data_IF_240125968231
#
_entry.id   IF_240125968231
#
_cell.length_a   1.000
_cell.length_b   1.000
_cell.length_c   1.000
_cell.angle_alpha   90.00
_cell.angle_beta   90.00
_cell.angle_gamma   90.00
#
_symmetry.space_group_name_H-M   'P 1'
#
loop_
_entity.id
_entity.type
_entity.pdbx_description
1 polymer ?
#
# COMPACT_ATOMS: atom_id res chain seq x y z
N UNK A 1 -0.99 -14.22 -4.79
CA UNK A 1 -0.95 -12.63 -5.25
C UNK A 1 0.24 -12.47 -4.15
N UNK A 2 1.51 -12.67 -4.49
CA UNK A 2 2.56 -12.39 -3.72
C UNK A 2 2.42 -10.92 -3.30
N UNK A 3 2.25 -10.33 -1.95
CA UNK A 3 1.92 -9.09 -1.47
C UNK A 3 3.23 -8.42 -1.60
N UNK A 4 3.77 -7.30 -2.10
CA UNK A 4 4.80 -6.72 -2.23
C UNK A 4 4.90 -5.73 -0.88
N UNK A 5 3.75 -5.11 -0.04
CA UNK A 5 3.75 -5.02 0.55
C UNK A 5 2.67 -5.20 1.97
N UNK A 6 3.07 -4.83 3.15
CA UNK A 6 2.36 -5.23 4.10
C UNK A 6 1.93 -4.20 5.22
N UNK A 7 0.75 -3.87 5.93
CA UNK A 7 0.11 -2.81 6.47
C UNK A 7 0.42 -3.47 7.98
N UNK A 8 0.78 -2.89 8.82
CA UNK A 8 1.18 -3.13 10.40
C UNK A 8 0.62 -1.91 11.07
N UNK A 9 -0.67 -2.14 11.49
CA UNK A 9 -1.48 -1.42 12.56
C UNK A 9 -1.46 -1.61 13.97
N UNK A 10 -0.46 -0.26 14.65
CA UNK A 10 -0.90 -0.15 16.39
C UNK A 10 -2.29 0.41 16.66
N UNK A 11 -3.21 0.02 17.74
CA UNK A 11 -3.70 0.92 18.18
C UNK A 11 -3.84 1.10 19.71
N UNK A 12 -3.51 2.42 20.71
CA UNK A 12 -3.99 2.70 22.35
C UNK A 12 -4.80 3.95 22.25
N UNK A 13 -5.18 3.61 23.55
CA UNK A 13 -5.73 4.35 24.68
C UNK A 13 -4.74 5.62 24.58
N UNK A 14 -3.69 6.04 24.32
CA UNK A 14 -3.52 6.78 25.05
C UNK A 14 -1.76 6.59 23.88
N UNK A 15 -1.13 7.98 23.70
CA UNK A 15 0.35 8.02 22.98
C UNK A 15 1.30 7.50 23.90
N UNK A 16 1.89 7.40 25.35
CA UNK A 16 2.77 6.79 25.81
C UNK A 16 2.49 4.84 25.53
N UNK A 17 1.51 4.97 25.36
CA UNK A 17 1.04 3.06 25.40
C UNK A 17 0.97 2.66 24.08
N UNK A 18 1.10 3.92 23.28
CA UNK A 18 1.02 3.22 21.65
C UNK A 18 2.67 3.40 21.35
N UNK A 19 3.46 4.44 22.02
CA UNK A 19 4.84 4.25 21.82
C UNK A 19 5.31 3.03 22.22
N UNK A 20 4.75 2.63 23.65
CA UNK A 20 5.33 1.42 24.24
C UNK A 20 5.37 -0.17 23.41
N UNK A 21 3.93 0.00 22.86
CA UNK A 21 3.88 -0.71 22.02
C UNK A 21 4.58 -1.47 20.64
N UNK A 22 4.92 -0.15 20.19
CA UNK A 22 5.95 0.02 19.02
C UNK A 22 7.04 -0.37 19.26
N UNK A 23 7.90 -0.42 20.94
CA UNK A 23 9.00 -0.60 21.25
C UNK A 23 9.17 -2.21 21.33
N UNK A 24 7.95 -2.81 22.19
CA UNK A 24 7.93 -3.95 21.81
C UNK A 24 7.88 -4.78 20.57
N UNK A 25 6.86 -3.88 20.08
CA UNK A 25 6.94 -4.90 18.36
C UNK A 25 8.54 -5.17 17.61
N UNK A 26 9.04 -3.89 18.25
CA UNK A 26 10.41 -3.99 17.75
C UNK A 26 11.60 -4.56 18.36
N UNK A 27 11.39 -4.87 19.58
CA UNK A 27 12.12 -5.96 20.43
C UNK A 27 11.90 -7.44 19.96
N UNK A 28 10.66 -7.66 19.38
CA UNK A 28 9.94 -9.11 19.59
C UNK A 28 10.98 -9.22 17.76
N UNK A 29 10.76 -8.52 16.81
CA UNK A 29 11.32 -8.22 15.49
C UNK A 29 12.97 -8.26 15.95
N UNK A 30 13.38 -7.59 16.69
CA UNK A 30 15.10 -7.45 16.80
C UNK A 30 15.78 -9.39 16.82
N UNK A 31 14.74 -9.45 18.11
CA UNK A 31 15.00 -11.22 18.15
C UNK A 31 14.80 -12.57 17.35
N UNK A 32 13.81 -12.14 16.46
CA UNK A 32 13.49 -12.91 15.07
C UNK A 32 14.36 -12.50 13.90
N UNK A 33 15.05 -11.14 13.87
CA UNK A 33 16.02 -11.17 13.01
C UNK A 33 17.93 -11.74 13.71
N UNK A 34 18.20 -11.56 14.37
CA UNK A 34 19.19 -11.89 15.03
C UNK A 34 19.49 -13.65 14.87
N UNK A 35 18.02 -13.98 14.97
CA UNK A 35 17.90 -15.97 15.11
C UNK A 35 17.76 -16.21 13.60
N UNK A 36 17.34 -15.51 12.55
CA UNK A 36 17.31 -15.80 11.45
C UNK A 36 19.19 -15.67 11.11
N UNK A 37 19.94 -14.42 11.27
CA UNK A 37 21.32 -14.60 11.00
C UNK A 37 22.22 -15.23 11.00
N UNK A 38 21.73 -15.75 12.83
CA UNK A 38 22.66 -17.15 13.03
C UNK A 38 22.31 -18.46 12.76
N UNK A 39 21.18 -18.93 12.15
CA UNK A 39 20.54 -20.01 11.43
C UNK A 39 21.05 -19.83 9.77
N UNK A 40 21.83 -18.70 9.58
CA UNK A 40 22.27 -18.63 8.21
C UNK A 40 23.83 -19.09 7.98
N UNK A 41 24.21 -19.15 9.35
CA UNK A 41 25.73 -19.08 9.21
C UNK A 41 25.67 -20.67 9.87
N UNK A 42 24.64 -21.35 10.24
CA UNK A 42 25.35 -22.92 10.85
C UNK A 42 24.93 -24.07 9.76
N UNK A 43 26.00 -24.58 9.13
CA UNK A 43 25.80 -25.60 8.29
C UNK A 43 26.00 -26.84 9.34
N UNK A 44 24.18 -28.11 9.41
CA UNK A 44 24.38 -29.02 9.49
C UNK A 44 24.49 -29.24 10.93
N UNK A 45 23.65 -30.24 11.46
CA UNK A 45 23.63 -31.02 12.46
C UNK A 45 23.22 -30.25 13.91
N UNK A 46 21.76 -30.44 14.50
CA UNK A 46 21.25 -30.81 15.24
C UNK A 46 19.71 -30.76 15.54
N UNK A 47 18.77 -31.45 15.66
CA UNK A 47 17.36 -31.41 15.40
C UNK A 47 16.45 -31.02 16.46
N UNK A 48 16.70 -29.79 16.81
CA UNK A 48 15.64 -28.89 18.28
C UNK A 48 15.64 -28.01 17.22
N UNK A 49 14.16 -27.86 16.79
CA UNK A 49 13.84 -26.49 16.14
C UNK A 49 13.55 -25.37 17.15
N UNK A 50 14.44 -24.21 17.46
CA UNK A 50 13.80 -23.09 18.57
C UNK A 50 12.68 -23.25 18.17
N UNK A 51 11.74 -22.51 18.97
CA UNK A 51 10.01 -22.86 19.16
C UNK A 51 9.64 -20.97 19.10
N UNK A 52 11.54 -20.27 18.80
CA UNK A 52 11.01 -18.90 18.35
C UNK A 52 10.93 -19.00 16.81
N UNK A 53 9.91 -19.57 16.04
CA UNK A 53 10.06 -19.61 14.80
C UNK A 53 9.90 -18.28 13.77
N UNK A 54 10.39 -18.30 12.78
CA UNK A 54 10.65 -16.66 12.16
C UNK A 54 9.00 -16.54 11.69
N UNK A 55 9.37 -15.12 12.23
CA UNK A 55 7.53 -13.92 12.23
C UNK A 55 7.21 -13.88 10.92
N UNK A 56 6.78 -14.64 10.46
CA UNK A 56 5.68 -14.47 8.93
C UNK A 56 5.16 -13.33 9.10
N UNK A 57 5.95 -12.25 8.38
CA UNK A 57 5.36 -10.79 8.17
C UNK A 57 3.80 -10.59 7.84
N UNK A 58 3.40 -11.60 7.23
CA UNK A 58 1.86 -11.58 7.00
C UNK A 58 1.31 -12.08 7.37
N UNK A 59 1.44 -12.89 8.51
CA UNK A 59 0.95 -13.51 9.74
C UNK A 59 0.82 -12.93 10.39
N UNK A 60 1.92 -12.04 11.09
CA UNK A 60 2.27 -10.73 11.62
C UNK A 60 1.01 -9.24 11.71
N UNK A 61 1.04 -8.99 10.42
CA UNK A 61 0.49 -8.14 10.11
C UNK A 61 -1.09 -8.44 9.85
N UNK A 62 -1.54 -9.81 9.78
CA UNK A 62 -2.96 -10.39 9.42
C UNK A 62 -3.25 -9.96 10.80
N UNK A 63 -2.51 -10.55 12.27
CA UNK A 63 -2.96 -11.16 12.96
C UNK A 63 -3.34 -9.43 13.90
N UNK A 64 -1.93 -8.79 14.01
CA UNK A 64 -2.16 -7.37 14.73
C UNK A 64 -3.53 -6.15 14.15
N UNK A 65 -4.11 -6.39 12.58
CA UNK A 65 -4.94 -5.57 12.28
C UNK A 65 -6.17 -6.27 12.53
N UNK A 66 -6.49 -7.53 12.90
CA UNK A 66 -7.65 -8.46 12.46
C UNK A 66 -8.09 -8.70 13.99
N UNK A 67 -7.08 -8.91 15.11
CA UNK A 67 -6.77 -9.67 16.55
C UNK A 67 -6.84 -8.61 17.41
N UNK A 68 -7.10 -7.22 17.37
CA UNK A 68 -6.71 -6.28 18.19
C UNK A 68 -7.96 -5.65 18.12
N UNK A 69 -8.40 -4.85 19.24
CA UNK A 69 -8.78 -3.80 19.69
C UNK A 69 -8.80 -2.39 19.01
N UNK A 70 -9.00 -1.52 18.26
CA UNK A 70 -9.30 -0.28 17.80
C UNK A 70 -9.35 0.67 19.06
N UNK A 71 -8.13 1.89 19.20
CA UNK A 71 -8.44 3.04 19.65
C UNK A 71 -7.69 4.32 18.64
N UNK A 72 -8.14 5.11 19.81
CA UNK A 72 -8.44 6.78 19.39
C UNK A 72 -6.52 7.40 18.90
N UNK A 73 -5.33 6.84 18.99
CA UNK A 73 -4.23 7.02 19.13
C UNK A 73 -3.82 5.61 18.02
N UNK A 74 -3.25 5.97 16.96
CA UNK A 74 -3.24 5.11 16.01
C UNK A 74 -1.95 5.09 15.38
N UNK A 75 -0.92 3.74 15.13
CA UNK A 75 0.11 4.50 14.32
C UNK A 75 0.11 2.96 12.82
N UNK A 76 0.51 3.82 11.95
CA UNK A 76 0.29 2.30 10.49
C UNK A 76 1.88 2.42 10.14
N UNK A 77 1.78 1.38 9.73
CA UNK A 77 3.83 1.20 8.75
C UNK A 77 3.51 0.56 7.20
N UNK A 78 3.90 1.02 6.65
CA UNK A 78 3.64 0.26 5.14
C UNK A 78 5.04 -0.34 4.85
N UNK A 79 5.05 -1.56 4.68
CA UNK A 79 6.65 -2.46 4.60
C UNK A 79 6.90 -3.33 3.61
N UNK A 80 7.92 -3.73 3.01
CA UNK A 80 8.30 -4.64 2.29
C UNK A 80 8.61 -6.02 3.09
N UNK A 81 9.15 -5.18 4.12
CA UNK A 81 10.17 -7.08 4.85
C UNK A 81 9.67 -6.48 6.33
N UNK A 82 10.42 -7.44 6.91
CA UNK A 82 10.89 -7.73 8.96
C UNK A 82 11.50 -6.41 9.45
N UNK A 83 12.64 -6.36 8.31
CA UNK A 83 13.71 -5.11 8.90
C UNK A 83 13.52 -4.12 8.58
N UNK A 84 12.77 -3.17 7.41
CA UNK A 84 12.04 -2.26 6.98
C UNK A 84 10.79 -1.91 8.88
N UNK A 85 10.13 -2.95 9.00
CA UNK A 85 9.18 -2.91 9.81
C UNK A 85 9.89 -2.77 11.17
N UNK A 86 10.78 -3.26 11.54
CA UNK A 86 11.66 -2.98 12.64
C UNK A 86 12.49 -1.70 12.81
N UNK A 87 13.18 -1.39 11.73
CA UNK A 87 13.46 0.05 11.44
C UNK A 87 12.31 1.40 12.17
N UNK A 88 11.47 1.15 11.21
CA UNK A 88 10.09 2.30 11.58
C UNK A 88 9.94 2.40 12.90
N UNK A 89 9.38 1.14 13.67
CA UNK A 89 9.15 0.64 14.78
C UNK A 89 9.85 1.25 16.17
N UNK A 90 11.08 0.89 15.84
CA UNK A 90 12.40 1.73 16.25
C UNK A 90 12.68 3.14 16.50
N UNK A 91 12.48 3.48 15.65
CA UNK A 91 12.37 5.12 15.02
C UNK A 91 11.10 5.58 15.86
N UNK A 92 9.83 5.41 15.68
CA UNK A 92 8.84 5.48 16.55
C UNK A 92 8.68 5.30 18.14
N UNK A 93 9.77 4.29 19.10
CA UNK A 93 10.05 3.95 20.40
C UNK A 93 11.21 5.57 20.36
N UNK A 94 11.99 5.66 19.48
CA UNK A 94 13.20 6.80 19.87
C UNK A 94 11.91 8.46 19.61
N UNK A 95 10.75 8.20 19.19
CA UNK A 95 10.24 9.16 19.43
C UNK A 95 9.97 10.17 17.83
N UNK A 96 10.60 9.41 16.94
CA UNK A 96 11.03 9.86 15.42
C UNK A 96 9.50 9.20 14.52
N UNK A 97 8.74 10.01 13.19
CA UNK A 97 8.05 9.55 12.18
C UNK A 97 8.77 9.28 11.08
N UNK A 98 8.90 8.29 10.76
CA UNK A 98 9.92 8.04 9.39
C UNK A 98 8.72 7.90 8.36
N UNK A 99 8.94 8.60 6.92
CA UNK A 99 8.05 8.89 6.11
C UNK A 99 7.18 7.71 5.94
N UNK A 100 7.40 6.16 6.07
CA UNK A 100 6.76 5.03 6.09
C UNK A 100 5.67 4.95 7.27
N UNK A 101 5.71 5.82 8.24
CA UNK A 101 4.82 5.41 9.30
C UNK A 101 3.90 6.81 9.28
N UNK A 102 2.43 6.03 9.51
CA UNK A 102 1.77 7.00 9.70
C UNK A 102 1.16 7.41 11.33
N UNK A 103 1.13 8.43 11.95
CA UNK A 103 0.37 8.53 13.56
C UNK A 103 -0.65 9.70 13.10
N UNK A 104 -1.59 9.24 13.48
CA UNK A 104 -2.93 9.87 14.11
C UNK A 104 -3.46 9.20 15.37
N UNK A 105 -4.11 10.46 15.32
CA UNK A 105 -5.25 10.73 16.79
C UNK A 105 -7.05 10.93 16.63
N UNK A 106 -7.54 9.75 16.69
CA UNK A 106 -8.97 10.09 16.67
C UNK A 106 -9.72 10.91 17.39
N UNK A 107 -10.82 11.39 17.01
CA UNK A 107 -11.72 12.42 18.21
C UNK A 107 -12.53 11.48 18.51
N UNK A 108 -12.91 10.73 18.18
CA UNK A 108 -13.83 9.30 18.34
C UNK A 108 -14.07 8.29 17.48
N UNK A 109 -14.25 6.66 17.63
CA UNK A 109 -13.96 5.78 17.00
C UNK A 109 -15.35 5.26 16.03
N UNK A 110 -16.30 6.37 15.89
CA UNK A 110 -17.37 6.04 15.21
C UNK A 110 -17.01 6.61 13.79
N UNK A 111 -17.99 5.80 12.79
CA UNK A 111 -17.51 5.48 11.58
C UNK A 111 -17.87 6.96 10.85
N UNK A 112 -17.15 7.81 10.39
CA UNK A 112 -16.77 9.14 9.74
C UNK A 112 -17.48 8.75 8.51
N UNK A 113 -18.16 10.22 8.21
CA UNK A 113 -18.56 9.98 6.90
C UNK A 113 -18.14 10.29 6.16
N UNK A 114 -17.97 9.60 4.81
CA UNK A 114 -16.46 9.66 4.20
C UNK A 114 -17.48 10.40 2.34
N UNK A 115 -16.62 11.54 2.14
CA UNK A 115 -16.53 11.89 0.63
C UNK A 115 -16.10 11.74 -0.25
N UNK A 116 -16.08 11.26 -1.82
CA UNK A 116 -15.66 10.70 -2.60
C UNK A 116 -15.48 12.46 -3.41
N UNK A 117 -14.24 12.66 -3.73
CA UNK A 117 -14.02 14.04 -4.19
C UNK A 117 -13.50 13.86 -5.94
N UNK A 118 -14.63 13.87 -6.75
CA UNK A 118 -14.04 14.13 -8.08
C UNK A 118 -12.98 14.98 -9.38
N UNK A 119 -12.01 14.92 -9.70
CA UNK A 119 -11.09 16.37 -9.74
C UNK A 119 -11.69 16.52 -11.00
N UNK A 120 -11.53 17.43 -11.64
CA UNK A 120 -11.82 18.24 -13.01
C UNK A 120 -10.57 18.05 -14.21
N UNK A 121 -10.32 18.42 -15.26
CA UNK A 121 -9.25 18.38 -16.13
C UNK A 121 -8.24 19.30 -15.47
N UNK A 122 -7.06 18.83 -15.92
CA UNK A 122 -5.38 19.19 -15.18
C UNK A 122 -5.22 18.07 -13.69
N UNK A 123 -5.94 17.06 -13.43
CA UNK A 123 -4.88 16.05 -12.98
C UNK A 123 -4.73 15.06 -13.44
N UNK A 124 -4.32 14.87 -14.79
CA UNK A 124 -4.03 14.09 -15.19
C UNK A 124 -2.70 13.78 -15.74
N UNK A 125 -2.04 13.04 -15.22
CA UNK A 125 -0.45 12.78 -15.68
C UNK A 125 -0.13 11.68 -16.56
N UNK A 126 0.69 11.40 -17.35
CA UNK A 126 1.64 9.89 -18.56
C UNK A 126 1.20 8.82 -16.84
N UNK A 127 0.73 7.90 -17.58
CA UNK A 127 1.25 6.38 -17.05
C UNK A 127 0.59 6.52 -15.52
N UNK A 128 -0.69 7.41 -14.72
CA UNK A 128 -1.24 7.05 -14.06
C UNK A 128 -2.19 6.38 -13.77
N UNK A 129 -2.28 5.86 -12.49
CA UNK A 129 -2.47 4.42 -11.88
C UNK A 129 -1.73 3.06 -12.41
N UNK A 130 -0.77 3.52 -13.17
CA UNK A 130 0.00 2.45 -14.33
C UNK A 130 0.30 1.22 -13.12
N UNK A 131 1.21 1.38 -12.31
CA UNK A 131 1.35 0.47 -10.97
C UNK A 131 -0.14 -0.66 -10.04
N UNK A 132 -1.08 0.66 -10.15
CA UNK A 132 -2.75 0.19 -9.80
C UNK A 132 -3.23 -1.01 -11.07
N UNK A 133 -2.65 -0.39 -12.14
CA UNK A 133 -3.29 -1.18 -13.67
C UNK A 133 -2.48 -2.83 -13.23
N UNK A 134 -1.12 -1.87 -12.85
CA UNK A 134 -0.68 -4.15 -13.36
C UNK A 134 -0.50 -4.60 -11.60
N UNK A 135 -0.79 -4.23 -10.63
CA UNK A 135 -0.81 -4.57 -9.39
C UNK A 135 -2.13 -5.01 -8.85
N UNK A 136 -3.28 -4.88 -8.97
CA UNK A 136 -4.63 -4.53 -8.33
C UNK A 136 -6.22 -4.80 -9.25
N UNK A 137 -6.43 -6.40 -8.97
CA UNK A 137 -6.98 -7.14 -10.24
C UNK A 137 -8.31 -6.10 -10.30
N UNK A 138 -9.04 -5.17 -9.26
CA UNK A 138 -10.11 -4.44 -9.20
C UNK A 138 -10.05 -3.69 -10.12
N UNK A 139 -8.93 -2.51 -10.07
CA UNK A 139 -8.38 -1.28 -10.73
C UNK A 139 -8.27 -1.77 -11.75
N UNK A 140 -7.73 -2.59 -12.19
CA UNK A 140 -7.44 -3.20 -14.33
C UNK A 140 -8.63 -3.59 -14.52
N UNK A 141 -10.06 -4.56 -14.21
CA UNK A 141 -11.07 -4.90 -14.40
C UNK A 141 -11.48 -3.51 -14.63
N UNK A 142 -11.51 -2.20 -14.03
CA UNK A 142 -12.68 -1.64 -14.00
C UNK A 142 -12.22 -0.40 -15.10
N UNK A 143 -10.58 -0.50 -15.29
CA UNK A 143 -10.47 0.20 -16.69
C UNK A 143 -10.12 -0.35 -17.97
N UNK A 144 -10.09 -1.73 -18.09
CA UNK A 144 -10.84 -2.88 -18.69
C UNK A 144 -12.03 -2.65 -19.38
N UNK A 145 -13.00 -2.61 -18.68
CA UNK A 145 -14.30 -1.96 -18.88
C UNK A 145 -14.36 -1.22 -19.73
N UNK A 146 -14.11 0.34 -19.10
CA UNK A 146 -13.97 1.43 -19.48
C UNK A 146 -13.38 1.47 -21.17
N UNK A 147 -12.30 0.17 -21.48
CA UNK A 147 -11.49 0.79 -22.45
C UNK A 147 -12.66 -0.12 -23.27
N UNK A 148 -13.14 -0.74 -23.62
CA UNK A 148 -14.22 -1.84 -24.02
C UNK A 148 -15.40 -0.73 -24.31
N UNK A 149 -16.56 0.40 -23.68
CA UNK A 149 -17.04 1.07 -23.48
C UNK A 149 -16.81 2.14 -24.31
N UNK A 150 -15.65 2.81 -24.18
CA UNK A 150 -15.39 3.92 -24.79
C UNK A 150 -14.26 3.87 -25.79
N UNK A 151 -13.60 2.97 -26.14
CA UNK A 151 -12.82 2.39 -27.52
C UNK A 151 -14.08 2.72 -28.60
N UNK A 152 -15.19 2.35 -29.04
CA UNK A 152 -15.74 2.83 -30.36
C UNK A 152 -15.94 4.39 -30.31
N UNK A 153 -16.05 4.95 -29.06
CA UNK A 153 -16.54 6.20 -29.40
C UNK A 153 -15.15 7.24 -29.19
N UNK A 154 -13.89 6.72 -28.77
CA UNK A 154 -12.45 7.62 -28.77
C UNK A 154 -11.78 7.31 -29.70
N UNK A 155 -11.85 5.76 -30.96
CA UNK A 155 -11.68 5.57 -32.03
C UNK A 155 -9.79 4.68 -31.77
N UNK A 156 -9.63 4.80 -29.99
CA UNK A 156 -8.27 4.11 -29.74
C UNK A 156 -8.93 3.45 -28.54
N UNK A 157 -7.85 2.79 -28.48
CA UNK A 157 -7.75 2.17 -26.73
C UNK A 157 -7.63 3.29 -25.92
N UNK A 158 -8.45 3.16 -24.63
CA UNK A 158 -7.77 3.74 -23.34
C UNK A 158 -6.49 3.20 -22.45
N UNK A 159 -6.43 1.71 -23.03
CA UNK A 159 -5.14 1.07 -22.41
C UNK A 159 -4.12 1.68 -22.75
N UNK A 160 -4.22 2.09 -24.14
CA UNK A 160 -2.65 2.04 -24.90
C UNK A 160 -2.45 3.58 -25.03
N UNK A 161 -3.45 4.23 -24.49
CA UNK A 161 -3.87 6.21 -24.35
C UNK A 161 -2.89 6.27 -22.79
N UNK A 162 -3.25 5.61 -21.85
CA UNK A 162 -2.74 5.65 -19.69
C UNK A 162 -1.48 5.01 -20.51
N UNK A 163 -0.99 3.90 -21.04
CA UNK A 163 -0.24 2.88 -20.68
C UNK A 163 0.56 2.56 -22.19
N UNK A 164 1.05 3.38 -22.65
CA UNK A 164 1.30 2.97 -23.72
C UNK A 164 2.67 1.98 -23.54
N UNK A 165 3.17 1.49 -24.73
CA UNK A 165 4.19 0.66 -24.76
C UNK A 165 5.59 0.98 -24.99
N UNK A 166 6.66 0.92 -23.75
CA UNK A 166 7.46 1.03 -24.13
C UNK A 166 9.02 -0.09 -25.20
N UNK A 167 9.70 0.91 -25.80
CA UNK A 167 10.68 2.16 -25.21
C UNK A 167 9.98 3.55 -26.60
N UNK A 168 8.81 3.82 -27.02
CA UNK A 168 8.62 4.06 -28.46
C UNK A 168 6.71 3.96 -28.06
N UNK A 169 6.78 5.99 -27.56
CA UNK A 169 5.36 6.37 -27.81
C UNK A 169 6.26 7.69 -28.94
N UNK A 170 4.99 7.08 -29.70
CA UNK A 170 5.21 8.03 -31.72
C UNK A 170 5.08 9.59 -30.78
N UNK A 171 6.55 10.27 -31.25
CA UNK A 171 5.85 12.08 -31.08
C UNK A 171 4.15 12.47 -31.28
N UNK A 172 3.76 11.70 -32.42
CA UNK A 172 2.48 11.84 -32.73
C UNK A 172 1.08 11.35 -31.50
N UNK A 173 1.63 10.57 -30.49
CA UNK A 173 1.01 10.40 -29.52
C UNK A 173 1.55 11.52 -27.85
N UNK A 174 2.69 11.89 -28.31
CA UNK A 174 2.80 13.04 -26.63
C UNK A 174 1.79 13.90 -26.39
N UNK A 175 1.44 14.08 -25.45
CA UNK A 175 0.23 15.35 -25.51
C UNK A 175 -0.64 14.73 -26.12
N UNK A 176 -1.36 13.41 -26.55
CA UNK A 176 -2.32 13.25 -27.07
C UNK A 176 -3.52 12.51 -25.32
N UNK A 177 -2.80 12.65 -24.62
CA UNK A 177 -3.56 12.11 -23.42
C UNK A 177 -4.13 14.01 -22.90
N UNK A 178 -3.58 14.85 -23.29
CA UNK A 178 -3.77 16.48 -22.93
C UNK A 178 -5.05 16.92 -24.16
N UNK A 179 -5.23 16.66 -24.95
CA UNK A 179 -6.85 16.40 -25.32
C UNK A 179 -7.82 16.37 -25.19
N UNK A 180 -8.91 17.32 -24.35
CA UNK A 180 -9.96 17.37 -23.60
C UNK A 180 -10.40 15.77 -24.35
N UNK A 181 -10.93 15.74 -25.98
CA UNK A 181 -11.75 14.50 -25.75
C UNK A 181 -11.15 13.03 -25.62
N UNK A 182 -10.01 13.40 -24.90
CA UNK A 182 -9.16 11.97 -24.55
C UNK A 182 -8.88 12.42 -22.68
N UNK A 183 -8.46 13.50 -22.27
CA UNK A 183 -8.43 13.50 -21.12
C UNK A 183 -9.80 13.27 -20.47
N UNK A 184 -10.80 13.98 -20.60
CA UNK A 184 -12.17 13.29 -19.74
C UNK A 184 -12.29 12.35 -19.51
N UNK A 185 -12.59 11.29 -20.64
CA UNK A 185 -12.88 10.04 -20.33
C UNK A 185 -11.71 9.14 -19.67
N UNK A 186 -10.74 9.61 -19.89
CA UNK A 186 -9.44 8.69 -18.96
C UNK A 186 -9.54 9.60 -18.27
N UNK A 187 -9.75 10.60 -17.07
CA UNK A 187 -9.82 11.15 -16.19
C UNK A 187 -10.77 10.14 -14.87
N UNK A 188 -12.10 10.51 -15.65
CA UNK A 188 -12.88 9.48 -15.17
C UNK A 188 -12.69 7.91 -14.97
N UNK A 189 -12.30 7.19 -16.10
CA UNK A 189 -12.22 5.82 -15.71
C UNK A 189 -11.37 5.94 -14.55
N UNK A 190 -10.28 6.39 -14.76
CA UNK A 190 -8.98 6.32 -13.20
C UNK A 190 -9.24 6.75 -12.45
N UNK A 191 -10.52 7.93 -11.80
CA UNK A 191 -11.35 7.93 -10.56
C UNK A 191 -12.30 7.25 -10.01
N UNK A 192 -12.90 6.51 -11.45
CA UNK A 192 -14.01 5.91 -11.09
C UNK A 192 -13.30 4.25 -10.66
N UNK A 193 -12.08 3.49 -10.89
CA UNK A 193 -11.03 2.36 -10.75
C UNK A 193 -10.67 2.65 -9.31
N UNK A 194 -10.48 4.10 -9.21
CA UNK A 194 -10.02 4.22 -8.05
C UNK A 194 -11.09 4.11 -6.85
N UNK A 195 -12.25 4.62 -7.02
CA UNK A 195 -13.39 4.44 -6.25
C UNK A 195 -13.91 3.47 -5.83
N UNK A 196 -13.65 2.30 -7.36
CA UNK A 196 -13.96 0.85 -6.93
C UNK A 196 -12.97 -0.45 -6.11
N UNK A 197 -11.42 0.24 -5.73
CA UNK A 197 -10.91 -0.09 -4.73
C UNK A 197 -10.99 0.38 -3.31
N UNK A 198 -12.03 1.23 -3.03
CA UNK A 198 -12.41 2.15 -1.67
C UNK A 198 -13.55 1.17 -1.63
N UNK A 199 -14.58 0.61 -2.01
CA UNK A 199 -15.81 0.16 -1.87
C UNK A 199 -15.54 -1.13 -1.88
#
# INVERSE_FOLDING_TARGET
IDRTHHLFTLAAKTAPALTKMAQAYAETLRVSLESASAESNYTESTRTKPVHGNVALDALCYTVNTGRAHFTHRLTVVTHDTTQLHAALSAVGSGRAPASVRLGTLTSIDDPAVTFLFSGQGAQNDAMGRQLYESAPIFRQTIDQCDQILRPLLGCSLVDLLYPPEPELPESRRGQLDQTVYTQPALFAVEYALAQLWL
#
